data_IF_840321529147
#
_entry.id   IF_840321529147
#
_cell.length_a   1.000
_cell.length_b   1.000
_cell.length_c   1.000
_cell.angle_alpha   90.00
_cell.angle_beta   90.00
_cell.angle_gamma   90.00
#
_symmetry.space_group_name_H-M   'P 1'
#
loop_
_entity.id
_entity.type
_entity.pdbx_description
1 polymer ?
#
# COMPACT_ATOMS: atom_id res chain seq x y z
N UNK A 1 -22.88 -13.22 -7.06
CA UNK A 1 -24.42 -12.89 -7.08
C UNK A 1 -25.57 -13.13 -6.26
N UNK A 2 -25.78 -12.28 -5.11
CA UNK A 2 -27.02 -12.65 -4.23
C UNK A 2 -28.47 -12.73 -5.18
N UNK A 3 -28.84 -13.98 -4.64
CA UNK A 3 -29.53 -14.18 -6.04
C UNK A 3 -31.03 -14.69 -4.56
N UNK A 4 -31.69 -13.50 -3.52
CA UNK A 4 -32.83 -13.67 -3.07
C UNK A 4 -33.68 -12.36 -3.37
N UNK A 5 -34.95 -13.01 -3.33
CA UNK A 5 -36.21 -11.71 -3.91
C UNK A 5 -36.31 -11.07 -2.98
N UNK A 6 -35.46 -11.29 -1.43
CA UNK A 6 -35.98 -10.13 -0.34
C UNK A 6 -35.27 -9.36 -0.13
N UNK A 7 -34.01 -9.25 -0.93
CA UNK A 7 -32.25 -8.67 -0.95
C UNK A 7 -32.51 -7.84 -1.95
N UNK A 8 -32.95 -6.52 -1.85
CA UNK A 8 -32.43 -5.51 -3.10
C UNK A 8 -31.00 -4.99 -2.64
N UNK A 9 -30.04 -5.01 -3.31
CA UNK A 9 -29.30 -4.20 -3.63
C UNK A 9 -28.88 -3.03 -4.40
N UNK A 10 -28.20 -2.20 -3.56
CA UNK A 10 -28.92 -0.67 -3.67
C UNK A 10 -27.62 -0.51 -4.51
N UNK A 11 -26.76 0.51 -5.23
CA UNK A 11 -25.86 1.15 -5.10
C UNK A 11 -25.46 2.32 -4.32
N UNK A 12 -24.65 2.51 -3.51
CA UNK A 12 -24.75 3.50 -2.44
C UNK A 12 -24.23 5.08 -2.61
N UNK A 13 -24.73 5.73 -3.30
CA UNK A 13 -24.51 7.46 -3.51
C UNK A 13 -23.13 7.59 -3.26
N UNK A 14 -22.35 7.70 -3.84
CA UNK A 14 -20.51 8.67 -3.06
C UNK A 14 -20.14 7.53 -2.77
N UNK A 15 -20.34 6.01 -2.80
CA UNK A 15 -19.01 5.00 -2.47
C UNK A 15 -18.35 4.29 -3.57
N UNK A 16 -18.50 4.95 -4.59
CA UNK A 16 -18.09 4.38 -5.44
C UNK A 16 -17.14 4.68 -6.08
N UNK A 17 -15.44 3.37 -5.60
CA UNK A 17 -14.85 3.41 -5.68
C UNK A 17 -14.22 3.52 -7.24
N UNK A 18 -13.39 4.37 -8.19
CA UNK A 18 -12.89 3.80 -8.75
C UNK A 18 -12.27 2.65 -9.66
N UNK A 19 -12.78 2.04 -10.26
CA UNK A 19 -11.89 0.50 -11.41
C UNK A 19 -10.94 1.27 -11.51
N UNK A 20 -9.75 0.92 -11.39
CA UNK A 20 -8.11 1.31 -11.58
C UNK A 20 -7.36 0.39 -12.18
N UNK A 21 -6.51 0.41 -13.09
CA UNK A 21 -5.57 -0.62 -13.52
C UNK A 21 -4.62 -0.43 -12.18
N UNK A 22 -3.60 -1.65 -11.61
CA UNK A 22 -2.58 -1.23 -10.85
C UNK A 22 -1.40 -0.53 -11.01
N UNK A 23 -0.84 -0.07 -10.31
CA UNK A 23 0.18 1.20 -10.79
C UNK A 23 1.67 0.33 -11.24
N UNK A 24 2.38 0.64 -12.54
CA UNK A 24 3.60 0.20 -12.87
C UNK A 24 4.69 0.16 -11.99
N UNK A 25 5.13 -1.18 -12.15
CA UNK A 25 6.01 -1.76 -11.61
C UNK A 25 7.33 -1.62 -12.28
N UNK A 26 7.60 -0.14 -13.14
CA UNK A 26 8.46 -0.26 -13.41
C UNK A 26 8.73 1.77 -13.05
N UNK A 27 7.79 2.23 -12.10
CA UNK A 27 8.47 3.41 -11.87
C UNK A 27 9.72 3.89 -10.74
N UNK A 28 10.00 5.01 -10.53
CA UNK A 28 10.98 5.14 -9.68
C UNK A 28 10.81 4.82 -8.34
N UNK A 29 9.61 5.38 -8.02
CA UNK A 29 8.88 4.72 -6.23
C UNK A 29 9.01 3.11 -6.49
N UNK A 30 8.69 2.54 -7.20
CA UNK A 30 8.58 1.21 -7.15
C UNK A 30 9.89 0.57 -7.28
N UNK A 31 11.02 1.11 -7.87
CA UNK A 31 12.31 0.55 -7.89
C UNK A 31 13.51 1.35 -6.86
N UNK A 32 12.85 2.39 -6.16
CA UNK A 32 13.36 2.54 -4.70
C UNK A 32 13.06 1.99 -3.33
N UNK A 33 11.82 1.36 -3.77
CA UNK A 33 11.49 0.55 -2.80
C UNK A 33 11.74 -0.86 -2.73
N UNK A 34 11.85 -0.99 -4.18
CA UNK A 34 12.95 -2.50 -4.26
C UNK A 34 14.23 -2.63 -3.63
N UNK A 35 15.00 -1.45 -4.22
CA UNK A 35 16.30 -1.14 -4.16
C UNK A 35 16.55 -1.30 -1.90
N UNK A 36 15.59 -0.76 -1.80
CA UNK A 36 15.84 -0.20 0.00
C UNK A 36 15.83 -1.22 0.74
N UNK A 37 14.20 -2.52 0.46
CA UNK A 37 14.16 -3.73 0.94
C UNK A 37 15.15 -4.60 0.40
N UNK A 38 15.78 -4.74 -0.87
CA UNK A 38 16.82 -5.62 -0.78
C UNK A 38 18.52 -5.57 0.14
N UNK A 39 18.38 -4.37 0.19
CA UNK A 39 19.30 -3.50 0.90
C UNK A 39 19.50 -3.90 2.53
N UNK A 40 17.98 -4.40 2.90
CA UNK A 40 18.24 -4.89 4.49
C UNK A 40 19.03 -6.16 4.97
N UNK A 41 19.40 -6.63 3.79
CA UNK A 41 20.37 -7.63 4.69
C UNK A 41 19.63 -9.04 4.23
N UNK A 42 18.50 -9.23 3.97
CA UNK A 42 17.71 -10.07 4.58
C UNK A 42 17.40 -10.41 2.50
N UNK A 43 17.39 -12.06 2.24
CA UNK A 43 16.96 -12.78 1.29
C UNK A 43 15.00 -12.31 0.85
N UNK A 44 14.82 -10.77 0.51
CA UNK A 44 13.69 -10.67 0.43
C UNK A 44 13.26 -10.15 -1.24
N UNK A 45 12.43 -10.82 -1.57
CA UNK A 45 11.33 -10.60 -2.55
C UNK A 45 10.41 -9.36 -2.94
N UNK A 46 10.28 -8.72 -3.67
CA UNK A 46 9.68 -7.42 -3.46
C UNK A 46 8.22 -8.03 -4.53
N UNK A 47 7.14 -8.51 -3.98
CA UNK A 47 6.13 -9.07 -4.63
C UNK A 47 4.91 -8.27 -4.89
N UNK A 48 4.44 -7.82 -6.34
CA UNK A 48 3.43 -7.04 -6.02
C UNK A 48 1.88 -8.08 -5.61
N UNK A 49 1.08 -7.57 -4.77
CA UNK A 49 -0.27 -7.93 -4.63
C UNK A 49 -1.49 -7.34 -4.38
N UNK A 50 -2.63 -7.93 -4.77
CA UNK A 50 -3.92 -6.52 -4.52
C UNK A 50 -4.24 -7.16 -3.04
N UNK A 51 -4.51 -5.98 -2.42
CA UNK A 51 -4.99 -6.20 -1.28
C UNK A 51 -6.75 -5.90 -1.27
N UNK A 52 -7.76 -6.76 -0.53
CA UNK A 52 -8.80 -6.75 -0.51
C UNK A 52 -9.30 -5.68 0.37
N UNK A 53 -8.48 -4.78 0.73
CA UNK A 53 -9.26 -3.71 1.35
C UNK A 53 -9.24 -2.47 0.53
N UNK A 54 -10.18 -1.53 0.40
CA UNK A 54 -10.32 -0.09 0.38
C UNK A 54 -9.32 0.57 0.76
N UNK A 55 -8.56 1.62 -0.18
CA UNK A 55 -7.96 2.80 0.28
C UNK A 55 -8.49 3.79 -0.30
N UNK A 56 -8.02 4.97 -0.47
CA UNK A 56 -8.08 6.04 -1.21
C UNK A 56 -7.03 6.33 -2.56
N UNK A 57 -6.00 5.31 -2.78
CA UNK A 57 -5.37 5.24 -3.83
C UNK A 57 -5.90 4.69 -5.00
N UNK A 58 -7.29 4.51 -4.75
CA UNK A 58 -7.86 4.39 -6.24
C UNK A 58 -8.14 5.39 -6.67
N UNK A 59 -8.70 6.76 -6.26
CA UNK A 59 -9.20 7.66 -6.75
C UNK A 59 -7.70 8.30 -7.18
N UNK A 60 -6.52 8.53 -6.43
CA UNK A 60 -4.97 9.02 -7.03
C UNK A 60 -5.38 8.06 -8.18
N UNK A 61 -5.02 6.87 -8.29
CA UNK A 61 -4.61 6.09 -9.40
C UNK A 61 -5.65 7.13 -10.40
N UNK A 62 -6.89 7.15 -10.48
CA UNK A 62 -7.86 7.15 -11.36
C UNK A 62 -7.40 8.83 -11.73
N UNK A 63 -6.52 9.79 -11.25
CA UNK A 63 -5.86 10.79 -11.77
C UNK A 63 -4.69 10.76 -12.28
N UNK A 64 -4.09 9.35 -12.51
CA UNK A 64 -2.92 9.20 -12.91
C UNK A 64 -1.55 9.02 -12.44
N UNK A 65 -1.80 8.72 -10.95
CA UNK A 65 -0.63 9.32 -10.37
C UNK A 65 -0.61 7.39 -9.69
N UNK A 66 1.10 7.41 -10.05
CA UNK A 66 1.61 5.97 -9.09
C UNK A 66 1.26 5.90 -7.53
N UNK A 67 0.52 4.91 -7.00
CA UNK A 67 0.48 4.68 -5.58
C UNK A 67 0.82 3.27 -5.14
N UNK A 68 1.08 2.84 -4.38
CA UNK A 68 1.28 1.80 -3.55
C UNK A 68 1.46 1.76 -2.22
N UNK A 69 0.63 0.38 -1.68
CA UNK A 69 1.03 0.04 -0.55
C UNK A 69 2.15 -0.38 -0.16
N UNK A 70 2.55 0.12 1.48
CA UNK A 70 3.97 -0.53 1.32
C UNK A 70 3.75 -0.85 2.83
N UNK A 71 4.00 -2.28 2.96
CA UNK A 71 3.99 -3.15 4.15
C UNK A 71 5.36 -2.94 4.86
N UNK A 72 5.18 -1.69 5.54
CA UNK A 72 7.25 -1.29 6.17
C UNK A 72 6.83 -2.00 7.75
N UNK A 73 5.68 -1.78 7.90
CA UNK A 73 5.01 -2.48 9.67
C UNK A 73 4.43 -3.81 9.53
N UNK A 74 5.64 -4.51 9.84
CA UNK A 74 5.36 -6.10 10.26
C UNK A 74 3.90 -5.89 11.17
N UNK A 75 2.94 -7.04 10.46
CA UNK A 75 2.10 -7.69 11.36
C UNK A 75 2.48 -7.92 12.62
N UNK A 76 1.90 -8.11 13.77
CA UNK A 76 1.94 -8.70 14.97
C UNK A 76 1.76 -10.15 15.13
N UNK A 77 2.35 -10.90 15.21
CA UNK A 77 1.66 -12.46 15.38
C UNK A 77 0.90 -13.01 15.99
N UNK A 78 -0.27 -12.32 16.17
CA UNK A 78 -1.80 -11.99 16.99
C UNK A 78 -2.88 -11.37 15.60
N UNK A 79 -3.51 -12.35 15.33
CA UNK A 79 -4.73 -11.77 13.90
C UNK A 79 -5.37 -10.83 15.06
N UNK A 80 -5.53 -9.89 13.35
CA UNK A 80 -6.58 -8.98 13.22
C UNK A 80 -7.10 -8.01 14.37
N UNK A 81 -6.51 -7.28 14.84
CA UNK A 81 -6.84 -5.79 15.75
C UNK A 81 -7.23 -4.57 14.60
N UNK A 82 -6.70 -4.75 13.45
CA UNK A 82 -7.21 -3.32 12.65
C UNK A 82 -8.55 -3.05 12.70
N UNK A 83 -8.72 -1.74 12.67
CA UNK A 83 -10.43 -1.58 12.86
C UNK A 83 -10.84 -1.85 14.07
N UNK A 84 -9.96 -2.25 14.92
CA UNK A 84 -10.42 -2.76 16.83
C UNK A 84 -10.79 -1.83 17.78
N UNK A 85 -11.49 -2.05 18.76
CA UNK A 85 -11.18 -1.04 19.92
C UNK A 85 -10.36 -1.40 20.66
N UNK A 86 -8.88 -2.12 20.54
CA UNK A 86 -7.90 -2.44 20.93
C UNK A 86 -6.83 -3.21 20.31
N UNK A 87 -6.79 -1.91 18.60
CA UNK A 87 -5.87 -1.81 18.15
C UNK A 87 -4.61 -1.43 18.35
N UNK A 88 -3.26 -1.87 18.03
CA UNK A 88 -2.47 -1.47 18.81
C UNK A 88 -0.70 -1.88 17.35
N UNK A 89 0.32 -0.95 17.68
CA UNK A 89 1.47 -1.59 17.01
C UNK A 89 2.57 -1.51 17.80
N UNK A 90 3.70 -2.60 17.92
CA UNK A 90 4.71 -2.79 18.50
C UNK A 90 5.31 -1.54 18.37
N UNK A 91 5.97 -0.53 19.38
CA UNK A 91 7.15 0.04 19.47
C UNK A 91 8.42 -0.08 18.46
N UNK A 92 8.74 -1.33 18.38
CA UNK A 92 9.66 -1.85 17.94
C UNK A 92 9.55 -1.70 16.36
N UNK A 93 8.74 -2.22 16.10
CA UNK A 93 7.71 -2.50 14.75
C UNK A 93 7.33 -0.69 14.22
N UNK A 94 6.65 -0.18 14.84
CA UNK A 94 6.69 1.22 14.37
C UNK A 94 8.05 1.79 13.88
N UNK A 95 9.21 1.99 14.87
CA UNK A 95 10.53 2.67 14.93
C UNK A 95 11.08 1.64 13.93
N UNK A 96 11.06 0.69 13.24
CA UNK A 96 11.36 -0.16 11.98
C UNK A 96 11.21 0.18 10.89
N UNK A 97 9.89 0.16 10.87
CA UNK A 97 8.80 0.63 9.92
C UNK A 97 8.76 2.19 9.53
N UNK A 98 9.10 3.09 10.36
CA UNK A 98 9.34 4.75 9.98
C UNK A 98 11.10 4.70 9.47
N UNK A 99 11.63 4.42 9.96
CA UNK A 99 12.93 3.98 9.70
C UNK A 99 13.36 3.59 8.05
N UNK A 100 12.64 2.26 7.29
CA UNK A 100 12.59 1.83 6.47
C UNK A 100 11.92 2.80 5.48
N UNK A 101 10.48 3.35 6.00
CA UNK A 101 9.66 4.66 4.95
C UNK A 101 10.32 5.72 4.62
N UNK A 102 11.07 6.03 5.82
CA UNK A 102 12.24 7.45 5.65
C UNK A 102 13.52 6.85 4.36
N UNK A 103 14.01 6.06 4.67
CA UNK A 103 14.85 5.55 3.20
C UNK A 103 14.45 5.24 1.56
N UNK A 104 13.12 4.89 1.78
CA UNK A 104 12.51 5.11 0.66
C UNK A 104 12.17 6.18 0.12
N UNK A 105 11.64 6.69 1.27
CA UNK A 105 11.87 8.73 0.72
C UNK A 105 13.15 9.17 0.61
N UNK A 106 14.15 8.93 1.17
CA UNK A 106 15.48 9.85 0.90
C UNK A 106 16.04 9.16 -0.68
N UNK A 107 16.11 8.00 -0.83
CA UNK A 107 16.19 7.39 -2.29
C UNK A 107 15.43 8.30 -3.35
N UNK A 108 14.18 8.35 -3.21
CA UNK A 108 13.54 8.95 -4.34
C UNK A 108 13.63 10.48 -4.74
N UNK A 109 14.40 10.92 -3.17
CA UNK A 109 14.47 12.28 -3.05
C UNK A 109 15.61 13.02 -3.54
N UNK A 110 16.81 12.03 -3.75
CA UNK A 110 18.54 12.16 -4.28
C UNK A 110 18.36 11.57 -5.21
N UNK A 111 17.26 10.59 -5.86
CA UNK A 111 17.58 10.40 -7.58
C UNK A 111 17.43 11.85 -8.41
N UNK A 112 18.72 12.10 -8.99
CA UNK A 112 18.59 13.09 -9.74
C UNK A 112 17.25 12.86 -11.01
N UNK A 113 15.99 13.96 -11.20
CA UNK A 113 15.29 13.29 -12.17
C UNK A 113 15.80 13.90 -13.13
N UNK A 114 15.88 12.72 -14.57
CA UNK A 114 16.02 13.37 -15.94
C UNK A 114 15.45 14.39 -15.99
N UNK A 115 15.71 16.03 -16.40
CA UNK A 115 14.90 17.12 -16.50
C UNK A 115 13.74 16.68 -17.56
N UNK A 116 12.71 17.48 -17.14
CA UNK A 116 11.45 17.60 -17.59
C UNK A 116 11.59 18.80 -19.19
#
# INVERSE_FOLDING_TARGET
>A
MINDPLIDVLPEPGQDMPATEPSSLTTDLYKAMEKVFVATGKKVAVIPYMSRGATDGAFLRAKGMAVYGVPVFKRDDKPGRAHGNDERIKETTLREGTALLFKVVEEIAVTPRPDR
#
